data_IF_850102668130
#
_entry.id   IF_850102668130
#
_cell.length_a   1.000
_cell.length_b   1.000
_cell.length_c   1.000
_cell.angle_alpha   90.00
_cell.angle_beta   90.00
_cell.angle_gamma   90.00
#
_symmetry.space_group_name_H-M   'P 1'
#
loop_
_entity.id
_entity.type
_entity.pdbx_description
1 polymer ?
#
# COMPACT_ATOMS: atom_id res chain seq x y z
N UNK A 1 10.41 -26.86 47.23
CA UNK A 1 9.09 -26.28 46.31
C UNK A 1 9.56 -24.91 45.59
N UNK A 2 11.11 -24.81 45.08
CA UNK A 2 12.00 -23.62 44.37
C UNK A 2 12.25 -23.85 43.54
N UNK A 3 12.93 -24.82 42.83
CA UNK A 3 13.03 -25.39 41.37
C UNK A 3 12.55 -24.66 40.29
N UNK A 4 11.13 -24.29 39.72
CA UNK A 4 10.49 -23.97 38.90
C UNK A 4 10.81 -22.38 38.30
N UNK A 5 10.92 -21.39 39.53
CA UNK A 5 11.05 -20.17 39.06
C UNK A 5 12.03 -19.54 38.54
N UNK A 6 13.34 -20.25 37.98
CA UNK A 6 13.91 -20.18 36.85
C UNK A 6 13.62 -20.05 35.26
N UNK A 7 12.66 -21.96 34.93
CA UNK A 7 12.01 -22.44 33.90
C UNK A 7 11.40 -21.46 33.24
N UNK A 8 10.74 -20.47 34.14
CA UNK A 8 8.93 -19.86 33.93
C UNK A 8 10.01 -18.64 32.97
N UNK A 9 10.72 -18.22 34.01
CA UNK A 9 11.50 -16.51 33.27
C UNK A 9 11.95 -16.75 32.15
N UNK A 10 12.77 -17.97 31.94
CA UNK A 10 13.51 -17.90 30.90
C UNK A 10 12.73 -18.58 28.93
N UNK A 11 11.57 -19.07 29.45
CA UNK A 11 10.54 -19.48 28.72
C UNK A 11 9.74 -18.23 28.09
N UNK A 12 9.62 -17.33 29.20
CA UNK A 12 8.91 -15.87 29.03
C UNK A 12 9.87 -14.92 28.04
N UNK A 13 11.02 -15.13 28.42
CA UNK A 13 11.94 -14.34 27.85
C UNK A 13 12.28 -14.42 26.14
N UNK A 14 12.25 -15.97 26.04
CA UNK A 14 12.53 -16.72 24.65
C UNK A 14 11.03 -16.36 24.22
N UNK A 15 9.90 -16.03 24.34
CA UNK A 15 8.61 -16.12 23.80
C UNK A 15 8.64 -14.45 23.34
N UNK A 16 9.52 -13.69 23.85
CA UNK A 16 9.35 -12.00 23.74
C UNK A 16 10.71 -11.79 22.68
N UNK A 17 11.95 -12.64 22.66
CA UNK A 17 12.95 -12.39 21.79
C UNK A 17 12.00 -13.09 20.19
N UNK A 18 11.48 -14.42 20.52
CA UNK A 18 11.21 -14.65 19.50
C UNK A 18 10.04 -13.74 18.52
N UNK A 19 9.05 -13.43 19.60
CA UNK A 19 8.12 -11.98 18.90
C UNK A 19 8.65 -10.86 18.25
N UNK A 20 9.65 -10.42 19.21
CA UNK A 20 10.41 -9.29 18.85
C UNK A 20 11.38 -9.50 17.04
N UNK A 21 11.65 -10.80 17.09
CA UNK A 21 12.45 -11.21 15.82
C UNK A 21 11.28 -11.14 14.60
N UNK A 22 10.35 -11.70 15.04
CA UNK A 22 9.52 -11.65 13.98
C UNK A 22 8.82 -10.79 13.61
N UNK A 23 8.29 -9.76 14.51
CA UNK A 23 7.71 -8.25 13.96
C UNK A 23 9.57 -7.26 13.46
N UNK A 24 10.38 -7.71 14.00
CA UNK A 24 11.92 -6.90 13.32
C UNK A 24 11.70 -7.71 12.21
N UNK A 25 11.75 -8.66 11.71
CA UNK A 25 11.97 -9.09 10.29
C UNK A 25 10.98 -8.73 9.18
N UNK A 26 9.83 -9.04 9.30
CA UNK A 26 8.39 -8.03 9.01
C UNK A 26 8.70 -6.20 8.27
N UNK A 27 9.63 -6.63 9.39
CA UNK A 27 9.69 -4.92 9.16
C UNK A 27 11.19 -4.57 7.99
N UNK A 28 11.55 -5.31 7.69
CA UNK A 28 12.94 -5.43 6.60
C UNK A 28 12.44 -5.93 5.17
N UNK A 29 11.35 -6.60 4.87
CA UNK A 29 10.99 -6.74 3.79
C UNK A 29 10.92 -5.70 3.13
N UNK A 30 11.20 -5.75 1.68
CA UNK A 30 11.30 -4.78 1.16
C UNK A 30 9.47 -4.55 0.04
N UNK A 31 9.55 -3.68 -0.84
CA UNK A 31 8.00 -3.72 -0.83
C UNK A 31 7.57 -4.71 -1.44
N UNK A 32 6.10 -5.41 -1.60
CA UNK A 32 6.06 -6.70 -2.55
C UNK A 32 6.41 -6.16 -3.89
N UNK A 33 6.43 -7.73 -4.90
CA UNK A 33 6.50 -7.07 -6.28
C UNK A 33 4.99 -6.41 -6.91
N UNK A 34 3.90 -6.66 -6.29
CA UNK A 34 2.58 -6.15 -6.01
C UNK A 34 2.44 -4.41 -6.20
N UNK A 35 3.34 -3.53 -5.33
CA UNK A 35 3.65 -2.36 -5.27
C UNK A 35 4.31 -1.75 -6.11
N UNK A 36 5.44 -2.27 -7.00
CA UNK A 36 5.79 -2.29 -8.21
C UNK A 36 4.66 -2.26 -9.42
N UNK A 37 3.88 -2.96 -9.55
CA UNK A 37 3.60 -3.87 -10.83
C UNK A 37 2.30 -2.40 -10.70
N UNK A 38 1.66 -1.69 -9.53
CA UNK A 38 0.92 -1.00 -9.61
C UNK A 38 1.06 0.49 -10.22
N UNK A 39 2.12 0.82 -9.06
CA UNK A 39 3.01 1.97 -9.63
C UNK A 39 3.46 2.07 -10.95
N UNK A 40 3.95 1.08 -11.51
CA UNK A 40 4.38 0.84 -13.15
C UNK A 40 3.12 1.22 -14.09
N UNK A 41 2.26 0.58 -13.35
CA UNK A 41 0.81 0.96 -14.28
C UNK A 41 0.20 2.27 -14.64
N UNK A 42 0.40 2.95 -13.19
CA UNK A 42 0.15 3.89 -13.26
C UNK A 42 1.09 4.96 -13.19
N UNK A 43 2.24 4.73 -13.84
CA UNK A 43 3.45 5.25 -14.79
C UNK A 43 2.87 5.13 -15.96
N UNK A 44 2.42 4.38 -16.54
CA UNK A 44 2.09 3.72 -17.83
C UNK A 44 0.87 4.62 -18.65
N UNK A 45 0.20 4.77 -17.15
CA UNK A 45 -0.92 5.54 -17.40
C UNK A 45 -1.05 6.96 -17.51
N UNK A 46 0.15 7.62 -16.70
CA UNK A 46 0.42 8.80 -16.88
C UNK A 46 1.04 9.69 -18.48
N UNK A 47 1.88 8.88 -18.73
CA UNK A 47 2.85 9.09 -19.97
C UNK A 47 2.92 8.06 -21.20
N UNK A 48 1.04 7.44 -21.71
CA UNK A 48 1.06 6.50 -22.65
C UNK A 48 1.64 7.12 -23.95
N UNK A 49 2.63 8.38 -24.33
CA UNK A 49 3.07 8.72 -25.41
C UNK A 49 4.68 8.46 -25.19
N UNK A 50 5.09 7.95 -24.00
CA UNK A 50 6.99 8.23 -23.86
C UNK A 50 7.20 9.14 -24.07
N UNK A 51 6.72 10.23 -23.82
CA UNK A 51 7.36 11.39 -23.77
C UNK A 51 7.38 11.94 -22.37
N UNK A 52 8.88 12.62 -21.68
CA UNK A 52 9.01 12.34 -20.09
C UNK A 52 8.68 11.17 -19.43
N UNK A 53 10.01 10.42 -19.41
CA UNK A 53 9.95 9.04 -18.46
C UNK A 53 9.70 9.42 -16.83
N UNK A 54 8.58 9.31 -16.44
CA UNK A 54 8.33 8.93 -15.24
C UNK A 54 8.81 7.89 -14.65
N UNK A 55 9.74 7.83 -13.79
CA UNK A 55 10.08 6.65 -13.04
C UNK A 55 10.24 6.64 -11.71
N UNK A 56 10.01 5.22 -10.77
CA UNK A 56 9.72 5.34 -9.36
C UNK A 56 11.73 5.48 -8.95
N UNK A 57 11.58 6.64 -7.83
CA UNK A 57 12.39 7.57 -7.36
C UNK A 57 12.59 6.78 -6.02
N UNK A 58 11.59 6.27 -5.17
CA UNK A 58 11.14 5.75 -3.58
C UNK A 58 10.33 5.24 -3.20
N UNK A 59 10.26 4.30 -2.83
CA UNK A 59 9.15 3.83 -2.13
C UNK A 59 9.46 3.23 -0.49
N UNK A 60 8.56 4.13 0.30
CA UNK A 60 8.32 4.29 1.51
C UNK A 60 7.56 3.15 2.25
N UNK A 61 7.46 2.17 2.93
CA UNK A 61 6.97 1.25 3.93
C UNK A 61 5.91 2.61 4.92
N UNK A 62 4.82 3.13 4.94
CA UNK A 62 4.48 3.95 5.94
C UNK A 62 4.76 3.28 7.30
N UNK A 63 4.62 3.78 8.34
CA UNK A 63 4.54 4.00 9.68
C UNK A 63 3.53 3.38 10.62
N UNK A 64 2.51 4.49 9.98
CA UNK A 64 0.94 4.91 10.66
C UNK A 64 0.26 4.55 9.32
N UNK A 65 0.27 3.77 8.93
CA UNK A 65 -1.05 2.85 7.53
C UNK A 65 -2.33 3.04 8.11
N UNK A 66 -2.79 3.46 9.53
CA UNK A 66 -4.01 3.52 10.00
C UNK A 66 -4.52 5.07 9.76
N UNK A 67 -3.91 5.72 9.51
CA UNK A 67 -4.13 7.43 9.73
C UNK A 67 -4.40 7.77 7.99
N UNK A 68 -3.97 6.72 7.05
CA UNK A 68 -4.02 6.87 5.96
C UNK A 68 -6.30 6.38 5.51
N UNK A 69 -7.04 7.52 5.80
CA UNK A 69 -8.45 7.70 6.01
C UNK A 69 -8.83 7.76 4.63
N UNK A 70 -10.09 7.62 4.49
CA UNK A 70 -11.10 7.89 3.13
C UNK A 70 -10.70 9.34 2.48
N UNK A 71 -10.74 10.52 3.36
CA UNK A 71 -10.79 11.79 3.08
C UNK A 71 -9.50 11.54 2.62
N UNK A 72 -8.33 11.60 2.94
CA UNK A 72 -7.09 11.61 2.61
C UNK A 72 -6.86 11.29 1.04
N UNK A 73 -7.52 9.75 0.65
CA UNK A 73 -7.65 9.78 -1.04
C UNK A 73 -8.94 10.33 -1.76
N UNK A 74 -8.03 11.49 -2.25
CA UNK A 74 -8.80 11.41 -3.56
C UNK A 74 -9.43 11.10 -4.88
N UNK A 75 -8.72 10.02 -5.29
CA UNK A 75 -9.16 9.28 -5.83
C UNK A 75 -8.04 7.95 -5.76
N UNK A 76 -8.77 6.91 -6.61
CA UNK A 76 -8.60 5.49 -6.91
C UNK A 76 -7.95 5.13 -7.91
N UNK A 77 -7.29 4.16 -7.92
CA UNK A 77 -7.09 3.47 -9.27
C UNK A 77 -6.40 2.15 -8.93
N UNK A 78 -7.15 0.93 -9.80
CA UNK A 78 -6.54 -0.04 -9.91
C UNK A 78 -7.27 -0.74 -10.83
N UNK A 79 -6.53 -2.11 -11.41
CA UNK A 79 -7.76 -3.01 -12.48
C UNK A 79 -8.18 -4.13 -11.19
N UNK A 80 -8.91 -3.54 -10.23
CA UNK A 80 -9.69 -4.21 -9.49
C UNK A 80 -10.99 -5.03 -9.55
N UNK A 81 -11.38 -6.12 -10.00
CA UNK A 81 -13.10 -6.46 -10.44
C UNK A 81 -13.55 -6.31 -8.74
N UNK A 82 -13.14 -6.56 -7.95
CA UNK A 82 -13.69 -6.51 -6.35
C UNK A 82 -14.36 -5.26 -5.50
N UNK A 83 -13.10 -4.15 -5.81
CA UNK A 83 -13.26 -3.20 -5.09
C UNK A 83 -13.66 -1.96 -5.98
N UNK A 84 -14.12 -1.09 -5.46
CA UNK A 84 -15.00 0.45 -6.37
C UNK A 84 -13.36 1.47 -6.28
N UNK A 85 -13.19 1.53 -7.63
CA UNK A 85 -12.01 2.63 -7.86
C UNK A 85 -12.48 4.00 -8.92
N UNK A 86 -11.87 4.89 -8.68
CA UNK A 86 -12.20 6.32 -9.13
C UNK A 86 -12.02 5.92 -11.04
N UNK A 87 -10.77 5.03 -11.37
CA UNK A 87 -10.17 5.18 -12.54
C UNK A 87 -9.51 3.50 -12.92
N UNK A 88 -10.07 2.95 -13.85
CA UNK A 88 -8.99 1.65 -14.32
C UNK A 88 -7.41 1.86 -14.69
N UNK A 89 -6.81 1.34 -14.14
CA UNK A 89 -5.39 1.13 -15.05
C UNK A 89 -4.83 0.16 -15.96
N UNK A 90 -5.17 0.90 -16.79
CA UNK A 90 -5.34 0.03 -18.82
C UNK A 90 -6.77 0.42 -19.15
N UNK A 91 -5.75 0.04 -21.20
CA UNK A 91 -6.58 1.21 -22.23
C UNK A 91 -7.88 0.73 -22.20
N UNK A 92 -8.61 1.96 -23.20
CA UNK A 92 -10.34 1.86 -23.52
C UNK A 92 -10.46 0.65 -24.09
N UNK A 93 -9.43 -0.26 -24.71
CA UNK A 93 -9.73 -1.53 -25.48
C UNK A 93 -10.44 -2.88 -24.49
N UNK A 94 -9.39 -2.14 -23.12
CA UNK A 94 -9.24 -3.21 -21.73
C UNK A 94 -11.09 -2.68 -20.82
N UNK A 95 -10.91 -0.88 -21.08
CA UNK A 95 -11.82 -0.67 -20.07
C UNK A 95 -13.48 -0.77 -21.05
N UNK A 96 -13.58 -1.20 -22.26
CA UNK A 96 -14.77 -1.70 -22.89
C UNK A 96 -15.83 -2.99 -22.58
N UNK A 97 -14.38 -3.83 -22.18
CA UNK A 97 -14.51 -4.96 -21.69
C UNK A 97 -14.74 -5.35 -20.35
N UNK A 98 -13.76 -4.79 -19.49
CA UNK A 98 -14.69 -4.04 -18.26
C UNK A 98 -15.51 -2.99 -18.36
N UNK A 99 -16.83 -3.83 -18.35
CA UNK A 99 -17.81 -2.36 -18.23
C UNK A 99 -17.66 -1.91 -16.95
N UNK A 100 -17.41 -0.71 -16.52
CA UNK A 100 -17.33 -0.20 -15.55
C UNK A 100 -18.30 -0.62 -14.78
N UNK A 101 -18.00 -1.39 -13.55
CA UNK A 101 -19.07 -2.16 -12.78
C UNK A 101 -19.24 -1.08 -11.91
N UNK A 102 -19.88 -0.01 -11.58
CA UNK A 102 -20.55 0.67 -9.97
C UNK A 102 -21.15 0.34 -9.49
N UNK A 103 -20.49 -1.51 -9.28
CA UNK A 103 -20.95 -2.61 -8.41
C UNK A 103 -19.98 -3.26 -7.44
N UNK A 104 -18.99 -2.80 -7.61
CA UNK A 104 -17.49 -3.18 -6.75
C UNK A 104 -17.91 -3.15 -5.56
N UNK A 105 -16.96 -3.39 -4.55
CA UNK A 105 -17.50 -3.18 -3.04
C UNK A 105 -16.40 -1.86 -2.69
N UNK A 106 -16.97 -1.07 -1.46
CA UNK A 106 -16.61 -0.05 -1.17
C UNK A 106 -15.14 -0.43 -0.51
N UNK A 107 -13.56 0.32 -1.03
CA UNK A 107 -11.95 -0.17 -0.56
C UNK A 107 -12.53 0.21 0.84
N UNK A 108 -12.13 -1.17 1.83
CA UNK A 108 -12.16 -0.50 3.09
C UNK A 108 -11.24 0.69 3.50
N UNK A 109 -11.15 1.36 4.18
CA UNK A 109 -9.95 1.68 5.75
C UNK A 109 -10.15 1.84 6.87
N UNK A 110 -9.02 1.85 7.06
CA UNK A 110 -7.31 1.79 6.89
C UNK A 110 -7.33 0.66 5.86
N UNK A 111 -5.78 0.80 5.30
CA UNK A 111 -5.46 -0.11 4.64
C UNK A 111 -4.46 -1.12 5.71
N UNK A 112 -4.06 -2.33 4.98
CA UNK A 112 -3.80 -2.95 5.99
C UNK A 112 -2.53 -2.79 5.91
N UNK A 113 -1.80 -2.44 4.92
CA UNK A 113 -0.29 -1.99 4.73
C UNK A 113 -0.25 -0.80 3.54
N UNK A 114 0.57 0.14 3.43
CA UNK A 114 0.25 1.19 2.82
C UNK A 114 1.81 1.39 2.53
N UNK A 115 2.24 1.97 1.46
CA UNK A 115 3.37 2.82 0.67
C UNK A 115 3.11 3.56 0.20
N UNK A 116 4.24 4.71 0.46
CA UNK A 116 3.88 6.13 -0.39
C UNK A 116 5.44 5.38 -1.64
N UNK A 117 4.67 5.95 -2.63
CA UNK A 117 5.83 5.85 -3.90
C UNK A 117 6.09 7.04 -4.50
N UNK A 118 7.18 7.96 -4.25
CA UNK A 118 7.48 9.03 -5.32
C UNK A 118 8.04 8.50 -6.27
N UNK A 119 7.80 9.55 -7.02
CA UNK A 119 7.73 9.71 -8.85
C UNK A 119 8.96 10.43 -9.10
N UNK A 120 9.54 10.33 -10.19
CA UNK A 120 10.90 11.26 -10.62
C UNK A 120 10.19 12.62 -10.97
N UNK A 121 9.14 13.12 -11.28
CA UNK A 121 8.36 13.87 -11.19
C UNK A 121 7.79 15.04 -10.05
N UNK A 122 8.55 14.50 -8.66
CA UNK A 122 7.97 14.96 -7.45
C UNK A 122 6.69 14.72 -6.95
N UNK A 123 5.74 13.93 -7.95
CA UNK A 123 4.53 13.39 -7.73
C UNK A 123 4.75 11.86 -6.52
N UNK A 124 3.63 11.93 -5.33
CA UNK A 124 3.82 10.94 -4.49
C UNK A 124 2.16 10.38 -4.53
N UNK A 125 2.57 8.58 -4.88
CA UNK A 125 1.44 8.00 -4.71
C UNK A 125 1.27 6.96 -3.26
N UNK A 126 0.25 6.59 -3.29
CA UNK A 126 0.07 5.63 -2.08
C UNK A 126 -0.30 4.25 -2.94
N UNK A 127 0.40 3.17 -2.17
CA UNK A 127 -0.61 1.58 -3.04
C UNK A 127 -0.59 1.16 -1.56
N UNK A 128 -2.13 0.95 -1.21
CA UNK A 128 -2.34 0.38 -0.06
C UNK A 128 -2.98 -1.33 -0.36
N UNK A 129 -2.53 -2.18 0.42
CA UNK A 129 -3.08 -3.23 0.53
C UNK A 129 -4.86 -3.38 0.97
N UNK A 130 -5.06 -4.07 0.43
CA UNK A 130 -6.91 -3.76 0.55
C UNK A 130 -7.63 -5.13 0.93
N UNK A 131 -7.54 -5.55 2.16
CA UNK A 131 -8.29 -6.99 2.13
C UNK A 131 -9.71 -7.33 2.91
N UNK A 132 -10.46 -7.99 2.08
CA UNK A 132 -11.70 -8.50 2.51
C UNK A 132 -11.87 -9.89 2.68
N UNK A 133 -13.05 -10.32 3.21
CA UNK A 133 -12.82 -11.96 3.46
C UNK A 133 -12.43 -12.99 2.46
N UNK A 134 -12.26 -12.80 1.31
CA UNK A 134 -12.33 -13.66 0.25
C UNK A 134 -11.00 -12.98 -0.26
N UNK A 135 -10.80 -11.63 -0.67
CA UNK A 135 -10.06 -11.22 -1.60
C UNK A 135 -8.81 -10.19 -0.94
N UNK A 136 -7.34 -10.43 -1.48
CA UNK A 136 -6.67 -9.23 -0.91
C UNK A 136 -5.72 -8.40 -2.12
N UNK A 137 -6.25 -7.17 -2.61
CA UNK A 137 -5.75 -6.17 -3.80
C UNK A 137 -4.65 -4.95 -3.30
N UNK A 138 -4.05 -4.89 -4.31
CA UNK A 138 -2.98 -3.65 -3.88
C UNK A 138 -3.91 -2.53 -5.05
N UNK A 139 -4.22 -1.30 -4.11
CA UNK A 139 -4.83 0.05 -4.58
C UNK A 139 -4.11 1.07 -5.11
N UNK A 140 -3.94 2.02 -5.88
CA UNK A 140 -3.23 3.00 -5.87
C UNK A 140 -4.16 4.13 -5.19
N UNK A 141 -3.40 4.98 -4.59
CA UNK A 141 -4.19 6.48 -3.96
C UNK A 141 -3.73 7.63 -4.37
N UNK A 142 -4.45 8.52 -5.04
CA UNK A 142 -4.10 9.90 -5.19
C UNK A 142 -4.61 10.50 -3.47
N UNK A 143 -3.53 11.61 -3.39
CA UNK A 143 -3.99 11.82 -2.21
C UNK A 143 -4.37 13.64 -2.61
N UNK A 144 -5.44 14.45 -1.98
CA UNK A 144 -5.60 15.82 -2.44
C UNK A 144 -4.10 16.72 -2.05
N UNK A 145 -3.59 16.36 -1.06
CA UNK A 145 -2.07 17.19 -0.40
C UNK A 145 -1.29 15.84 -0.01
N UNK A 146 -0.22 15.49 -1.07
CA UNK A 146 0.28 14.33 -0.59
C UNK A 146 1.47 14.17 0.04
N UNK A 147 2.07 15.64 0.12
CA UNK A 147 3.45 15.78 1.31
C UNK A 147 2.58 15.77 2.25
N UNK A 148 1.59 16.07 3.03
CA UNK A 148 0.88 16.11 4.17
C UNK A 148 0.36 14.83 4.67
N UNK A 149 -0.25 13.92 3.49
CA UNK A 149 -0.77 12.61 3.63
C UNK A 149 0.12 11.46 3.74
N UNK A 150 1.58 11.54 3.04
CA UNK A 150 2.48 11.12 3.48
C UNK A 150 3.38 11.49 5.12
N UNK A 151 3.19 12.27 5.06
CA UNK A 151 3.65 12.86 6.55
C UNK A 151 2.94 11.83 7.76
N UNK A 152 1.63 12.07 7.62
CA UNK A 152 0.55 11.70 8.47
C UNK A 152 0.73 10.21 8.49
N UNK A 153 0.79 9.08 7.13
CA UNK A 153 1.26 8.21 7.47
C UNK A 153 2.49 7.85 7.81
N UNK A 154 3.48 8.54 8.19
CA UNK A 154 4.64 7.95 8.93
C UNK A 154 5.76 7.95 7.52
N UNK A 155 5.45 8.32 6.24
CA UNK A 155 6.37 7.99 5.61
C UNK A 155 7.76 9.12 5.09
N UNK A 156 8.74 8.25 5.48
CA UNK A 156 10.16 9.31 5.31
C UNK A 156 10.74 9.07 3.81
N UNK A 157 10.46 9.77 3.00
CA UNK A 157 10.67 10.42 1.51
C UNK A 157 12.14 11.45 1.80
N UNK A 158 12.28 11.71 2.33
CA UNK A 158 13.58 12.86 2.58
C UNK A 158 14.83 11.86 2.12
#
# INVERSE_FOLDING_TARGET
MLRSRPLILVVFALAIVLVALVVVGESRAGPPDAVYSEATLYISYLSPSGQGRVTIERIVRASQPWNFVRETSKATFADSVYYETTYGLASPAQAQAYGASRGGRAVPFPPLNLWCVQLSNGSIIFVGEHHDMYNADYILHEAADAEAAAANVGCNLR
#
